data_IF_378137379371
#
_entry.id   IF_378137379371
#
_cell.length_a   1.000
_cell.length_b   1.000
_cell.length_c   1.000
_cell.angle_alpha   90.00
_cell.angle_beta   90.00
_cell.angle_gamma   90.00
#
_symmetry.space_group_name_H-M   'P 1'
#
loop_
_entity.id
_entity.type
_entity.pdbx_description
1 polymer ?
#
# COMPACT_ATOMS: atom_id res chain seq x y z
N UNK A 1 12.69 -0.49 8.21
CA UNK A 1 13.56 -1.54 7.01
C UNK A 1 13.16 -1.76 5.65
N UNK A 2 12.08 -2.01 5.26
CA UNK A 2 11.56 -1.80 3.61
C UNK A 2 12.33 -0.73 2.60
N UNK A 3 11.44 0.26 3.35
CA UNK A 3 12.06 1.73 3.14
C UNK A 3 13.43 1.94 3.22
N UNK A 4 13.57 1.86 4.28
CA UNK A 4 15.62 2.16 4.30
C UNK A 4 16.43 1.39 3.16
N UNK A 5 16.19 0.18 2.86
CA UNK A 5 16.78 -0.93 1.92
C UNK A 5 16.95 -0.39 0.49
N UNK A 6 15.24 0.03 0.16
CA UNK A 6 14.98 0.96 -1.34
C UNK A 6 15.71 2.52 -1.48
N UNK A 7 16.05 2.89 -0.09
CA UNK A 7 16.66 4.24 -0.04
C UNK A 7 17.77 4.26 -0.17
N UNK A 8 18.53 3.30 0.23
CA UNK A 8 19.82 2.48 0.23
C UNK A 8 20.01 2.67 -1.70
N UNK A 9 19.38 1.61 -1.92
CA UNK A 9 19.56 0.94 -3.54
C UNK A 9 18.65 2.67 -4.72
N UNK A 10 18.39 3.96 -4.13
CA UNK A 10 18.24 4.96 -4.55
C UNK A 10 17.15 5.64 -4.76
N UNK A 11 15.92 4.82 -4.09
CA UNK A 11 14.92 5.50 -4.32
C UNK A 11 14.71 6.56 -3.19
N UNK A 12 13.64 7.49 -3.57
CA UNK A 12 12.98 8.45 -3.01
C UNK A 12 11.65 7.66 -1.92
N UNK A 13 11.41 7.44 -0.56
CA UNK A 13 10.80 6.98 0.33
C UNK A 13 10.36 7.93 1.25
N UNK A 14 8.90 7.71 1.64
CA UNK A 14 8.31 8.21 2.60
C UNK A 14 7.55 7.30 3.65
N UNK A 15 7.19 7.00 4.73
CA UNK A 15 6.49 6.54 5.48
C UNK A 15 5.22 7.36 5.67
N UNK A 16 3.84 7.05 5.59
CA UNK A 16 2.62 7.82 6.38
C UNK A 16 2.35 6.44 7.09
N UNK A 17 1.80 7.01 8.23
CA UNK A 17 1.39 6.50 9.57
C UNK A 17 -0.03 7.12 9.73
N UNK A 18 -0.92 6.22 9.07
CA UNK A 18 -2.41 6.54 9.00
C UNK A 18 -2.99 6.26 10.25
N UNK A 19 -2.31 5.31 11.37
CA UNK A 19 -2.96 5.62 12.18
C UNK A 19 -2.87 7.12 13.03
N UNK A 20 -1.83 7.74 13.07
CA UNK A 20 -1.74 9.27 13.42
C UNK A 20 -2.80 10.30 12.62
N UNK A 21 -3.56 9.39 11.91
CA UNK A 21 -4.31 10.65 11.03
C UNK A 21 -5.96 10.39 11.21
N UNK A 22 -6.84 11.45 10.97
CA UNK A 22 -7.87 11.32 11.10
C UNK A 22 -8.66 11.43 10.20
N UNK A 23 -9.08 10.08 9.77
CA UNK A 23 -9.56 9.24 8.15
C UNK A 23 -10.62 8.60 8.54
N UNK A 24 -11.67 9.06 8.07
CA UNK A 24 -13.11 8.25 8.19
C UNK A 24 -13.32 7.09 7.08
N UNK A 25 -14.00 5.99 7.65
CA UNK A 25 -13.85 5.23 6.31
C UNK A 25 -15.42 5.75 5.29
N UNK A 26 -15.06 5.04 3.72
CA UNK A 26 -16.06 5.58 2.91
C UNK A 26 -17.56 5.42 3.17
N UNK A 27 -18.56 6.45 3.46
CA UNK A 27 -20.15 6.09 3.48
C UNK A 27 -21.11 6.16 1.82
N UNK A 28 -19.91 6.24 0.78
CA UNK A 28 -20.36 6.24 -0.50
C UNK A 28 -21.43 6.88 -0.28
N UNK A 29 -21.47 8.54 -0.87
CA UNK A 29 -21.55 9.68 -0.90
C UNK A 29 -21.64 10.07 -2.55
N UNK A 30 -20.96 9.41 -3.34
CA UNK A 30 -20.16 9.62 -4.56
C UNK A 30 -19.79 11.31 -5.02
N UNK A 31 -19.79 12.07 -3.80
CA UNK A 31 -18.91 13.49 -4.22
C UNK A 31 -17.73 13.28 -5.18
N UNK A 32 -17.04 12.12 -5.02
CA UNK A 32 -16.14 12.09 -6.05
C UNK A 32 -15.77 12.06 -7.03
N UNK A 33 -16.97 11.71 -7.77
CA UNK A 33 -17.70 11.84 -8.82
C UNK A 33 -17.53 12.85 -9.63
N UNK A 34 -18.06 13.75 -9.04
CA UNK A 34 -18.06 15.21 -9.86
C UNK A 34 -16.60 16.07 -8.95
N UNK A 35 -16.30 16.29 -7.99
CA UNK A 35 -15.36 17.00 -7.49
C UNK A 35 -13.94 16.43 -7.93
N UNK A 36 -13.54 15.04 -8.84
CA UNK A 36 -12.74 14.43 -9.03
C UNK A 36 -11.58 13.83 -7.47
N UNK A 37 -12.30 14.29 -6.60
CA UNK A 37 -11.36 13.98 -5.31
C UNK A 37 -12.35 13.69 -4.47
N UNK A 38 -11.71 13.21 -2.99
CA UNK A 38 -12.98 12.92 -1.83
C UNK A 38 -13.45 14.15 -1.40
N UNK A 39 -14.62 14.38 -1.09
CA UNK A 39 -15.06 15.94 -0.42
C UNK A 39 -15.47 15.54 1.14
N UNK A 40 -15.01 14.47 1.49
CA UNK A 40 -15.15 14.19 2.81
C UNK A 40 -13.88 15.44 3.11
N UNK A 41 -14.35 16.17 4.50
CA UNK A 41 -13.48 17.15 5.34
C UNK A 41 -12.32 16.72 6.09
N UNK A 42 -11.35 15.28 5.81
CA UNK A 42 -10.41 14.95 6.34
C UNK A 42 -8.83 15.01 5.96
N UNK A 43 -7.66 13.90 6.73
CA UNK A 43 -6.73 13.98 6.49
C UNK A 43 -6.37 13.12 5.02
N UNK A 44 -7.54 12.34 4.68
CA UNK A 44 -7.68 11.30 3.48
C UNK A 44 -6.85 12.02 2.26
N UNK A 45 -7.57 13.03 1.49
CA UNK A 45 -6.58 14.03 0.87
C UNK A 45 -5.13 14.09 0.75
N UNK A 46 -4.60 14.34 1.53
CA UNK A 46 -3.19 14.37 1.81
C UNK A 46 -2.47 12.88 1.43
N UNK A 47 -3.35 11.85 2.07
CA UNK A 47 -2.78 10.71 1.75
C UNK A 47 -2.86 9.72 0.07
N UNK A 48 -4.20 10.84 -0.28
CA UNK A 48 -4.63 10.09 -1.76
C UNK A 48 -3.72 11.12 -2.57
N UNK A 49 -3.18 12.34 -2.49
CA UNK A 49 -2.25 13.04 -3.48
C UNK A 49 -0.78 12.63 -3.37
N UNK A 50 -0.77 11.70 -1.97
CA UNK A 50 0.78 11.00 -1.80
C UNK A 50 0.85 9.44 -2.79
N UNK A 51 -0.42 8.53 -2.24
CA UNK A 51 -0.67 7.46 -3.13
C UNK A 51 -0.37 7.75 -4.57
N UNK A 52 -1.27 8.88 -5.30
CA UNK A 52 -1.37 9.01 -6.42
C UNK A 52 0.37 9.49 -7.26
N UNK A 53 0.85 10.12 -6.44
CA UNK A 53 2.84 9.98 -7.04
C UNK A 53 3.15 9.61 -6.94
N UNK A 54 3.20 8.42 -6.15
CA UNK A 54 3.97 7.29 -5.62
C UNK A 54 4.01 6.01 -7.01
N UNK A 55 5.12 6.08 -7.27
CA UNK A 55 5.72 4.55 -7.97
C UNK A 55 5.29 2.97 -7.49
N UNK A 56 5.43 3.06 -6.37
CA UNK A 56 5.35 1.99 -5.68
C UNK A 56 4.71 1.80 -4.10
N UNK A 57 4.01 1.48 -3.69
CA UNK A 57 2.77 1.56 -2.69
C UNK A 57 3.10 0.32 -2.06
N UNK A 58 3.94 0.53 -0.75
CA UNK A 58 4.22 -0.95 0.25
C UNK A 58 2.94 -0.50 1.44
N UNK A 59 2.44 -1.96 1.15
CA UNK A 59 1.23 -1.54 2.13
C UNK A 59 1.53 -2.60 3.22
N UNK A 60 1.77 -1.79 4.56
CA UNK A 60 1.85 -2.58 5.65
C UNK A 60 0.55 -2.63 6.83
N UNK A 61 0.28 -3.74 7.41
CA UNK A 61 -0.59 -3.65 8.29
C UNK A 61 -0.07 -4.47 9.19
N UNK A 62 -0.52 -4.37 10.59
CA UNK A 62 -1.01 -5.12 12.03
C UNK A 62 -2.03 -6.27 11.62
N UNK A 63 -1.70 -7.22 11.60
CA UNK A 63 -2.99 -8.54 11.79
C UNK A 63 -4.22 -8.66 12.67
N UNK A 64 -5.20 -8.10 12.89
CA UNK A 64 -6.01 -7.62 13.50
C UNK A 64 -7.53 -8.50 13.23
N UNK A 65 -7.50 -9.59 14.20
CA UNK A 65 -8.91 -10.58 14.04
C UNK A 65 -9.14 -10.90 12.09
N UNK A 66 -7.71 -11.48 11.92
CA UNK A 66 -7.50 -12.06 10.69
C UNK A 66 -7.54 -10.75 9.67
N UNK A 67 -7.40 -9.25 9.57
CA UNK A 67 -8.21 -8.39 9.00
C UNK A 67 -6.78 -7.04 8.96
N UNK A 68 -6.58 -6.50 8.25
CA UNK A 68 -6.00 -4.96 8.23
C UNK A 68 -6.69 -4.39 8.96
N UNK A 69 -5.45 -3.28 9.11
CA UNK A 69 -6.20 -2.13 10.25
C UNK A 69 -7.35 -1.23 9.94
N UNK A 70 -8.16 -0.93 10.68
CA UNK A 70 -9.78 -0.31 10.08
C UNK A 70 -8.79 1.18 9.56
N UNK A 71 -8.27 1.66 10.34
CA UNK A 71 -7.31 2.94 9.48
C UNK A 71 -6.96 2.33 7.92
N UNK A 72 -6.22 1.72 7.57
CA UNK A 72 -5.84 1.48 6.34
C UNK A 72 -6.48 1.19 5.47
N UNK A 73 -7.97 -0.35 5.92
CA UNK A 73 -8.75 0.40 5.45
C UNK A 73 -9.79 1.76 4.83
N UNK A 74 -9.76 1.59 5.60
CA UNK A 74 -10.62 3.82 5.68
C UNK A 74 -9.68 4.05 4.51
N UNK A 75 -8.80 4.44 4.23
CA UNK A 75 -7.78 4.58 3.10
C UNK A 75 -8.09 4.10 1.96
N UNK A 76 -7.92 2.60 2.35
CA UNK A 76 -7.81 1.65 0.97
C UNK A 76 -9.21 1.85 0.15
N UNK A 77 -10.19 1.79 0.95
CA UNK A 77 -11.76 2.04 0.43
C UNK A 77 -11.77 3.41 -0.47
N UNK A 78 -11.56 4.16 0.19
CA UNK A 78 -11.50 5.64 -0.52
C UNK A 78 -10.55 5.45 -1.58
N UNK A 79 -9.13 5.45 -1.71
CA UNK A 79 -8.16 5.24 -2.37
C UNK A 79 -8.64 5.00 -3.48
N UNK A 80 -9.46 3.52 -3.80
CA UNK A 80 -9.23 2.15 -4.73
C UNK A 80 -10.51 3.65 -5.39
N UNK A 81 -11.69 3.65 -4.82
CA UNK A 81 -12.91 4.55 -5.46
C UNK A 81 -12.71 6.23 -6.13
N UNK A 82 -11.98 7.14 -5.13
CA UNK A 82 -11.65 8.21 -5.44
C UNK A 82 -10.27 7.98 -6.55
N UNK A 83 -9.82 7.33 -6.82
CA UNK A 83 -8.55 6.97 -7.94
C UNK A 83 -9.20 6.98 -9.26
N UNK A 84 -10.25 6.05 -9.00
CA UNK A 84 -11.15 6.05 -10.91
C UNK A 84 -11.50 7.60 -11.13
N UNK A 85 -11.79 8.17 -10.58
CA UNK A 85 -12.51 9.96 -10.55
C UNK A 85 -11.12 10.64 -10.89
N UNK A 86 -10.48 10.27 -10.12
CA UNK A 86 -9.01 11.36 -10.60
C UNK A 86 -8.42 11.43 -11.51
N UNK A 87 -7.97 10.35 -12.46
CA UNK A 87 -7.36 9.76 -13.27
C UNK A 87 -6.93 10.94 -14.43
N UNK A 88 -8.63 11.44 -14.47
CA UNK A 88 -9.19 12.81 -15.67
C UNK A 88 -8.48 13.25 -15.81
N UNK A 89 -7.78 13.92 -14.40
CA UNK A 89 -7.25 15.26 -13.80
C UNK A 89 -5.38 15.12 -13.86
N UNK A 90 -5.65 13.48 -13.14
CA UNK A 90 -3.83 13.60 -13.07
C UNK A 90 -3.51 13.07 -14.69
N UNK A 91 -2.72 13.57 -15.05
CA UNK A 91 -1.67 13.12 -15.99
C UNK A 91 -1.29 12.11 -15.45
N UNK A 92 -1.78 10.95 -16.58
CA UNK A 92 -0.52 9.19 -16.82
C UNK A 92 0.67 9.82 -17.13
N UNK A 93 1.59 9.29 -15.73
CA UNK A 93 3.11 9.72 -16.29
C UNK A 93 3.61 9.38 -17.12
N UNK A 94 4.49 10.21 -18.00
CA UNK A 94 4.69 10.16 -19.46
C UNK A 94 5.67 8.56 -19.41
N UNK A 95 4.82 7.48 -20.54
CA UNK A 95 5.58 6.36 -20.85
C UNK A 95 5.13 5.13 -19.77
N UNK A 96 3.96 5.89 -19.39
CA UNK A 96 3.15 4.55 -18.14
C UNK A 96 2.43 4.00 -19.31
N UNK A 97 1.85 2.75 -17.99
CA UNK A 97 0.65 1.88 -19.16
C UNK A 97 -0.08 2.67 -19.68
N UNK A 98 -0.28 2.31 -20.63
CA UNK A 98 -2.19 3.12 -21.24
C UNK A 98 -3.23 3.12 -21.13
N UNK A 99 -3.48 2.56 -20.45
CA UNK A 99 -4.89 1.37 -19.81
C UNK A 99 -4.96 2.45 -18.52
N UNK A 100 -5.39 3.83 -18.17
CA UNK A 100 -5.85 4.57 -17.35
C UNK A 100 -7.27 4.48 -16.81
N UNK A 101 -7.21 3.16 -16.11
CA UNK A 101 -8.71 3.49 -15.68
C UNK A 101 -8.61 4.11 -13.99
N UNK A 102 -7.80 4.35 -13.36
CA UNK A 102 -7.08 4.53 -12.23
C UNK A 102 -5.71 5.66 -12.07
N UNK A 103 -5.81 6.38 -11.04
CA UNK A 103 -4.45 6.68 -10.94
C UNK A 103 -4.00 5.83 -9.94
N UNK A 104 -4.27 4.56 -10.03
CA UNK A 104 -3.67 3.52 -9.11
C UNK A 104 -2.98 2.37 -10.46
N UNK A 105 -3.54 2.67 -11.92
CA UNK A 105 -3.58 1.88 -12.72
C UNK A 105 -2.07 1.66 -13.33
N UNK A 106 -1.35 0.17 -13.36
CA UNK A 106 0.33 -0.04 -13.78
C UNK A 106 1.34 0.34 -11.93
N UNK A 107 0.85 0.86 -10.87
CA UNK A 107 1.14 1.37 -10.10
C UNK A 107 2.09 0.12 -9.21
N UNK A 108 2.97 -0.18 -8.76
CA UNK A 108 3.72 -1.71 -8.27
C UNK A 108 2.77 -1.29 -6.71
N UNK A 109 2.39 -2.33 -5.95
CA UNK A 109 1.64 -2.96 -4.68
C UNK A 109 2.61 -3.92 -4.20
N UNK A 110 3.51 -3.80 -3.10
CA UNK A 110 3.95 -4.69 -2.26
C UNK A 110 3.18 -4.59 -1.02
N UNK A 111 2.75 -5.75 -0.78
CA UNK A 111 1.78 -6.36 0.62
C UNK A 111 2.71 -6.63 1.73
N UNK A 112 2.39 -6.04 2.87
CA UNK A 112 3.45 -6.37 4.21
C UNK A 112 2.16 -6.86 5.42
N UNK A 113 2.29 -7.88 5.77
CA UNK A 113 1.59 -8.06 7.48
C UNK A 113 2.26 -8.39 8.62
N UNK A 114 1.97 -8.21 9.60
CA UNK A 114 2.27 -8.16 10.91
C UNK A 114 1.99 -9.05 12.16
N UNK A 115 2.38 -9.82 12.48
CA UNK A 115 1.25 -10.97 13.27
C UNK A 115 1.66 -11.13 14.51
N UNK A 116 1.44 -11.64 15.47
CA UNK A 116 1.55 -12.40 17.04
C UNK A 116 1.70 -13.85 16.39
N UNK A 117 1.03 -14.14 15.98
CA UNK A 117 0.69 -15.86 15.68
C UNK A 117 0.11 -16.34 14.57
N UNK A 118 -1.18 -15.58 13.92
CA UNK A 118 -1.81 -16.09 12.83
C UNK A 118 -2.95 -15.41 12.14
N UNK A 119 -3.93 -15.42 10.87
CA UNK A 119 -4.58 -14.50 10.38
C UNK A 119 -3.76 -13.98 9.42
N UNK A 120 -2.21 -13.65 8.79
CA UNK A 120 -1.56 -13.12 7.77
C UNK A 120 -2.42 -13.19 6.63
N UNK A 121 -2.41 -14.74 6.56
CA UNK A 121 -3.39 -15.12 4.78
C UNK A 121 -4.66 -14.42 4.30
N UNK A 122 -5.55 -14.41 5.29
CA UNK A 122 -6.96 -13.13 5.21
C UNK A 122 -5.83 -11.64 5.17
N UNK A 123 -5.70 -11.58 5.97
CA UNK A 123 -5.53 -10.26 5.55
C UNK A 123 -4.25 -9.65 4.52
N UNK A 124 -3.44 -10.59 4.31
CA UNK A 124 -2.79 -10.05 3.19
C UNK A 124 -3.50 -10.53 1.80
N UNK A 125 -4.70 -11.61 1.55
CA UNK A 125 -5.13 -11.51 0.56
C UNK A 125 -5.89 -10.34 0.21
N UNK A 126 -6.53 -9.64 1.31
CA UNK A 126 -7.46 -8.29 1.32
C UNK A 126 -6.49 -7.46 0.57
N UNK A 127 -5.46 -7.11 0.52
CA UNK A 127 -4.32 -6.14 -0.19
C UNK A 127 -4.34 -6.70 -0.89
N UNK A 128 -3.99 -8.34 -1.35
CA UNK A 128 -3.95 -8.36 -3.04
C UNK A 128 -4.77 -8.21 -3.80
N UNK A 129 -6.09 -8.27 -3.05
CA UNK A 129 -7.26 -8.47 -3.66
C UNK A 129 -7.24 -6.89 -4.21
N UNK A 130 -6.83 -6.31 -2.98
CA UNK A 130 -7.31 -4.02 -3.20
C UNK A 130 -6.76 -3.92 -4.63
N UNK A 131 -5.10 -4.34 -4.74
CA UNK A 131 -4.26 -4.16 -5.54
C UNK A 131 -4.57 -4.59 -7.06
N UNK A 132 -4.83 -5.87 -7.28
CA UNK A 132 -5.54 -6.26 -8.52
C UNK A 132 -7.01 -5.56 -8.85
N UNK A 133 -7.86 -5.12 -7.79
CA UNK A 133 -9.09 -4.39 -8.24
C UNK A 133 -8.76 -3.54 -8.52
N UNK A 134 -8.04 -3.21 -8.51
CA UNK A 134 -7.50 -1.50 -8.82
C UNK A 134 -6.02 -1.62 -10.27
N UNK A 135 -5.98 -2.57 -10.63
CA UNK A 135 -5.05 -2.88 -11.75
C UNK A 135 -3.71 -2.06 -11.55
N UNK A 136 -3.56 -2.59 -10.20
CA UNK A 136 -1.58 -2.42 -9.94
C UNK A 136 -1.37 -4.10 -9.87
N UNK A 137 -0.20 -3.41 -10.41
CA UNK A 137 1.34 -4.53 -10.40
C UNK A 137 1.56 -5.26 -8.80
N UNK A 138 1.33 -6.65 -8.73
CA UNK A 138 2.08 -6.39 -7.67
C UNK A 138 3.71 -7.09 -7.98
N UNK A 139 4.02 -6.88 -6.68
CA UNK A 139 5.17 -7.88 -6.36
C UNK A 139 5.48 -8.82 -5.19
N UNK A 140 5.57 -10.14 -5.68
CA UNK A 140 5.85 -11.09 -4.67
C UNK A 140 6.76 -11.08 -4.02
N UNK A 141 7.64 -12.17 -3.48
CA UNK A 141 8.35 -12.64 -3.12
C UNK A 141 9.04 -14.21 -2.99
N UNK A 142 9.99 -14.53 -2.55
CA UNK A 142 10.22 -15.91 -2.42
C UNK A 142 9.67 -16.98 -1.11
N UNK A 143 8.97 -15.71 -0.27
CA UNK A 143 8.19 -16.71 0.23
C UNK A 143 7.18 -15.49 0.79
N UNK A 144 5.80 -15.85 1.74
CA UNK A 144 5.23 -14.77 2.33
C UNK A 144 5.67 -13.50 2.92
N UNK A 145 5.51 -12.24 2.44
CA UNK A 145 5.68 -11.19 3.18
C UNK A 145 5.32 -10.75 4.25
N UNK A 146 5.73 -11.45 5.38
CA UNK A 146 4.81 -11.66 6.89
C UNK A 146 5.97 -11.60 7.71
N UNK A 147 5.51 -11.03 8.58
CA UNK A 147 6.67 -11.15 10.15
C UNK A 147 5.76 -11.19 11.72
N UNK A 148 6.34 -11.79 12.66
CA UNK A 148 5.98 -12.14 13.55
C UNK A 148 6.52 -11.10 14.66
N UNK A 149 5.18 -10.12 15.55
CA UNK A 149 5.80 -9.57 16.24
C UNK A 149 5.05 -9.88 17.56
N UNK A 150 5.51 -9.83 19.09
CA UNK A 150 4.74 -9.92 19.85
C UNK A 150 4.13 -10.76 20.60
N UNK A 151 4.63 -11.35 21.80
CA UNK A 151 3.81 -12.20 22.87
C UNK A 151 3.62 -11.27 23.90
N UNK A 152 2.04 -10.40 23.62
CA UNK A 152 1.79 -8.87 24.25
C UNK A 152 2.90 -8.12 24.26
N UNK A 153 3.68 -7.70 22.96
CA UNK A 153 5.03 -7.07 22.94
C UNK A 153 6.42 -7.28 23.23
N UNK A 154 6.33 -8.71 23.45
CA UNK A 154 7.72 -9.01 24.27
C UNK A 154 8.61 -9.76 23.10
N UNK A 155 8.21 -9.89 22.13
CA UNK A 155 9.15 -9.98 20.84
C UNK A 155 8.75 -8.72 19.68
N UNK A 156 10.22 -7.91 19.38
CA UNK A 156 9.77 -7.14 18.20
C UNK A 156 9.66 -7.75 16.73
N UNK A 157 9.03 -7.19 15.43
CA UNK A 157 9.39 -7.58 14.59
C UNK A 157 11.03 -7.81 14.31
N UNK A 158 11.40 -6.99 14.65
CA UNK A 158 13.32 -6.89 14.11
C UNK A 158 13.45 -7.84 14.45
N UNK A 159 12.96 -8.99 15.76
CA UNK A 159 14.17 -10.51 16.30
C UNK A 159 13.24 -11.42 15.65
N UNK A 160 12.42 -11.30 14.68
CA UNK A 160 12.24 -11.85 13.51
C UNK A 160 12.75 -12.33 12.29
N UNK A 161 14.50 -13.29 12.41
CA UNK A 161 14.96 -12.91 11.37
C UNK A 161 15.01 -13.67 10.14
N UNK A 162 13.65 -14.81 10.09
CA UNK A 162 13.23 -15.14 8.91
C UNK A 162 12.12 -13.56 8.27
N UNK A 163 11.99 -13.35 8.73
CA UNK A 163 10.80 -11.94 8.91
C UNK A 163 11.77 -11.00 7.94
N UNK A 164 12.66 -10.42 9.29
CA UNK A 164 13.43 -9.33 8.35
C UNK A 164 14.73 -9.64 7.06
N UNK A 165 14.53 -11.20 6.83
CA UNK A 165 15.64 -11.73 5.93
C UNK A 165 14.55 -11.56 4.71
N UNK A 166 13.22 -11.98 4.98
CA UNK A 166 11.94 -11.69 3.59
C UNK A 166 11.91 -10.01 3.03
N UNK A 167 11.56 -9.42 4.06
CA UNK A 167 11.64 -7.87 3.79
C UNK A 167 12.68 -7.61 3.22
N UNK A 168 14.27 -7.58 3.43
CA UNK A 168 15.54 -7.24 2.38
C UNK A 168 15.21 -7.89 1.17
N UNK A 169 14.75 -9.11 1.22
CA UNK A 169 14.07 -9.60 0.03
C UNK A 169 13.10 -9.12 -1.05
N UNK A 170 12.62 -8.55 -0.03
CA UNK A 170 11.58 -7.79 -1.05
C UNK A 170 11.31 -6.18 -1.55
N UNK A 171 12.25 -6.06 -0.62
CA UNK A 171 13.14 -4.21 -1.13
C UNK A 171 14.07 -4.51 -2.17
N UNK A 172 14.85 -5.43 -2.33
CA UNK A 172 15.31 -6.47 -3.29
C UNK A 172 14.37 -6.30 -4.83
N UNK A 173 13.47 -6.93 -4.62
CA UNK A 173 12.02 -7.36 -5.44
C UNK A 173 11.42 -6.20 -5.90
N UNK A 174 11.40 -5.44 -5.49
CA UNK A 174 10.72 -3.67 -5.70
C UNK A 174 11.61 -2.82 -6.16
N UNK A 175 12.83 -3.52 -6.38
CA UNK A 175 13.93 -2.08 -6.59
C UNK A 175 14.09 -2.93 -8.00
N UNK A 176 14.05 -4.65 -8.46
CA UNK A 176 14.21 -4.73 -9.46
C UNK A 176 13.53 -4.72 -10.44
N UNK A 177 11.94 -4.63 -10.12
CA UNK A 177 10.57 -4.47 -10.76
C UNK A 177 10.39 -3.31 -11.45
N UNK A 178 10.65 -2.33 -10.25
CA UNK A 178 10.75 -1.03 -10.64
C UNK A 178 11.56 -0.54 -11.73
N UNK A 179 13.28 -0.65 -11.61
CA UNK A 179 13.73 -0.51 -12.95
C UNK A 179 13.58 -0.85 -14.44
N UNK A 180 12.67 -2.24 -14.54
CA UNK A 180 12.26 -2.91 -14.82
C UNK A 180 10.59 -1.98 -15.65
N UNK A 181 9.95 -1.53 -14.78
CA UNK A 181 8.44 -1.00 -15.34
C UNK A 181 8.91 0.34 -15.79
N UNK A 182 9.67 1.23 -15.31
CA UNK A 182 9.60 2.72 -15.06
C UNK A 182 11.19 3.04 -15.72
N UNK A 183 11.57 2.00 -15.96
CA UNK A 183 13.25 2.83 -17.30
C UNK A 183 12.69 3.22 -18.27
#
# INVERSE_FOLDING_TARGET
MVLSECAAAGAETELVRVFDLNIKGCYGCYGCVQAKRCVHPDDFQTVFDKIAEADVLLLGSPVYHSSISAELKAVLDRAGFSGRWAANEMKAKEGAYEFNASVLSGKIVAPVTVARRAGHNFCFAQLLLWAACNDCTIVGNTYWNVGVAGKGGAKDAEEDEEGVTTMKNLAKRIMYTAAKLYA
#
